data_IF_070353554615
#
_entry.id   IF_070353554615
#
_cell.length_a   1.000
_cell.length_b   1.000
_cell.length_c   1.000
_cell.angle_alpha   90.00
_cell.angle_beta   90.00
_cell.angle_gamma   90.00
#
_symmetry.space_group_name_H-M   'P 1'
#
loop_
_entity.id
_entity.type
_entity.pdbx_description
1 polymer ?
#
# COMPACT_ATOMS: atom_id res chain seq x y z
N UNK A 1 -0.61 8.83 -16.51
CA UNK A 1 -0.03 7.55 -17.05
C UNK A 1 -1.64 6.52 -17.12
N UNK A 2 -1.26 5.55 -18.09
CA UNK A 2 -2.58 4.48 -16.72
C UNK A 2 -2.26 3.20 -16.03
N UNK A 3 -2.90 2.67 -15.15
CA UNK A 3 -2.28 1.99 -14.15
C UNK A 3 -4.03 0.84 -14.43
N UNK A 4 -3.74 0.00 -14.26
CA UNK A 4 -4.60 -1.51 -14.58
C UNK A 4 -4.21 -2.58 -13.08
N UNK A 5 -4.77 -2.96 -12.34
CA UNK A 5 -5.33 -3.92 -12.05
C UNK A 5 -5.69 -5.70 -12.93
N UNK A 6 -5.20 -6.29 -12.88
CA UNK A 6 -5.45 -7.31 -13.09
C UNK A 6 -5.38 -8.75 -12.14
N UNK A 7 -6.28 -9.65 -12.31
CA UNK A 7 -6.10 -10.84 -12.23
C UNK A 7 -5.58 -11.73 -12.70
N UNK A 8 -4.51 -12.15 -11.47
CA UNK A 8 -3.51 -13.25 -12.13
C UNK A 8 -4.17 -14.25 -12.45
N UNK A 9 -4.89 -14.77 -13.44
CA UNK A 9 -5.55 -15.94 -14.14
C UNK A 9 -5.33 -16.07 -15.46
N UNK A 10 -3.95 -17.02 -16.08
CA UNK A 10 -3.80 -17.12 -17.20
C UNK A 10 -4.87 -17.56 -18.14
N UNK A 11 -5.71 -18.36 -17.56
CA UNK A 11 -6.57 -19.27 -18.38
C UNK A 11 -7.70 -18.49 -18.74
N UNK A 12 -7.86 -16.75 -18.34
CA UNK A 12 -8.93 -15.79 -18.84
C UNK A 12 -7.96 -14.98 -19.13
N UNK A 13 -6.45 -14.69 -19.41
CA UNK A 13 -5.33 -13.83 -19.99
C UNK A 13 -6.10 -12.83 -19.43
N UNK A 14 -5.45 -12.98 -18.18
CA UNK A 14 -5.63 -11.65 -16.69
C UNK A 14 -6.56 -10.52 -17.10
N UNK A 15 -7.56 -10.54 -16.35
CA UNK A 15 -8.41 -10.06 -16.68
C UNK A 15 -8.38 -8.84 -16.38
N UNK A 16 -8.76 -7.47 -16.46
CA UNK A 16 -8.49 -6.27 -15.82
C UNK A 16 -9.56 -6.05 -14.79
N UNK A 17 -9.61 -5.71 -13.34
CA UNK A 17 -11.08 -5.67 -13.11
C UNK A 17 -11.04 -4.08 -12.00
N UNK A 18 -10.07 -3.38 -12.33
CA UNK A 18 -9.53 -2.07 -12.08
C UNK A 18 -8.62 -1.33 -13.33
N UNK A 19 -9.09 -0.08 -13.52
CA UNK A 19 -8.59 0.48 -14.31
C UNK A 19 -8.34 2.18 -14.02
N UNK A 20 -7.39 2.77 -14.56
CA UNK A 20 -7.17 4.14 -13.81
C UNK A 20 -6.60 4.96 -15.09
N UNK A 21 -7.56 5.21 -15.94
CA UNK A 21 -7.20 5.53 -17.35
C UNK A 21 -6.06 7.38 -16.93
N UNK A 22 -5.97 7.90 -16.07
CA UNK A 22 -4.97 9.15 -16.05
C UNK A 22 -5.06 8.51 -14.52
N UNK A 23 -3.45 8.73 -14.31
CA UNK A 23 -2.63 8.39 -12.67
C UNK A 23 -1.63 9.35 -12.86
N UNK A 24 -0.99 9.86 -12.00
CA UNK A 24 0.38 10.47 -11.81
C UNK A 24 1.30 9.53 -11.73
N UNK A 25 2.82 9.49 -12.29
CA UNK A 25 3.38 8.28 -12.32
C UNK A 25 3.79 8.31 -10.70
N UNK A 26 4.13 9.47 -9.93
CA UNK A 26 4.47 9.07 -8.51
C UNK A 26 3.12 8.58 -7.68
N UNK A 27 2.33 8.19 -8.09
CA UNK A 27 0.81 7.88 -7.47
C UNK A 27 1.06 6.27 -7.99
N UNK A 28 1.05 5.75 -9.34
CA UNK A 28 1.48 4.21 -9.84
C UNK A 28 2.71 4.09 -9.52
N UNK A 29 4.00 4.69 -8.94
CA UNK A 29 5.02 3.86 -8.71
C UNK A 29 4.58 3.55 -6.90
N UNK A 30 4.23 4.60 -6.45
CA UNK A 30 3.63 4.77 -4.79
C UNK A 30 2.66 3.20 -4.76
N UNK A 31 1.70 2.83 -5.38
CA UNK A 31 0.69 1.88 -5.52
C UNK A 31 1.76 0.57 -5.89
N UNK A 32 2.87 0.75 -7.31
CA UNK A 32 3.34 -0.44 -7.27
C UNK A 32 4.29 -1.14 -6.64
N UNK A 33 4.41 -0.14 -5.18
CA UNK A 33 5.32 -0.65 -3.91
C UNK A 33 4.59 -1.36 -2.73
N UNK A 34 3.16 -1.59 -3.10
CA UNK A 34 2.93 -2.09 -2.31
C UNK A 34 2.09 -3.60 -2.52
N UNK A 35 2.10 -4.25 -1.91
CA UNK A 35 2.36 -6.09 -1.54
C UNK A 35 0.36 -5.96 -1.66
N UNK A 36 -0.43 -5.54 -1.24
CA UNK A 36 -1.78 -5.52 -0.93
C UNK A 36 -2.77 -4.07 -1.60
N UNK A 37 -3.78 -4.78 -1.99
CA UNK A 37 -4.78 -3.65 -2.53
C UNK A 37 -5.58 -3.85 -2.02
N UNK A 38 -6.63 -2.82 -1.81
CA UNK A 38 -8.40 -3.22 -1.24
C UNK A 38 -9.54 -2.26 -1.94
N UNK A 39 -9.80 -2.33 -2.36
CA UNK A 39 -11.20 -1.84 -3.03
C UNK A 39 -12.25 -2.38 -3.17
N UNK A 40 -13.92 -1.60 -2.96
CA UNK A 40 -15.26 -2.05 -3.03
C UNK A 40 -15.27 -3.48 -1.82
N UNK A 41 -14.65 -3.21 -0.72
CA UNK A 41 -14.08 -4.19 -0.19
C UNK A 41 -13.94 -5.15 -0.11
N UNK A 42 -13.05 -5.35 -1.19
CA UNK A 42 -12.16 -6.66 -1.58
C UNK A 42 -10.77 -6.31 -1.62
N UNK A 43 -10.24 -7.78 -1.01
CA UNK A 43 -8.51 -7.45 -0.29
C UNK A 43 -8.40 -8.40 -1.84
N UNK A 44 -6.59 -7.97 -2.45
CA UNK A 44 -6.14 -8.37 -2.99
C UNK A 44 -4.71 -8.35 -2.61
N UNK A 45 -3.96 -9.65 -3.01
CA UNK A 45 -2.38 -9.41 -2.96
C UNK A 45 -1.99 -9.96 -4.46
N UNK A 46 -0.94 -8.63 -4.28
CA UNK A 46 0.01 -8.45 -5.75
C UNK A 46 1.06 -9.18 -5.93
N UNK A 47 0.45 -10.30 -7.34
CA UNK A 47 1.44 -11.47 -7.27
C UNK A 47 3.14 -10.73 -7.95
N UNK A 48 2.47 -10.15 -8.89
CA UNK A 48 3.56 -9.12 -10.12
C UNK A 48 3.34 -7.89 -10.83
N UNK A 49 4.30 -6.83 -11.23
CA UNK A 49 4.36 -5.94 -11.80
C UNK A 49 4.85 -5.99 -12.57
N UNK A 50 4.30 -5.37 -13.81
CA UNK A 50 4.56 -4.71 -15.24
C UNK A 50 4.62 -3.50 -15.52
N UNK A 51 5.06 -3.61 -17.13
CA UNK A 51 5.07 -2.12 -17.63
C UNK A 51 4.96 -2.45 -19.04
N UNK A 52 3.43 -2.63 -19.74
CA UNK A 52 3.27 -2.77 -20.72
C UNK A 52 3.49 -2.19 -22.14
N UNK A 53 3.87 -2.71 -23.17
CA UNK A 53 4.74 -1.42 -24.13
C UNK A 53 4.48 -0.20 -24.44
N UNK A 54 3.30 -0.03 -24.03
CA UNK A 54 2.27 1.35 -24.25
C UNK A 54 2.44 2.11 -23.20
N UNK A 55 3.15 1.97 -22.21
CA UNK A 55 3.67 2.51 -21.02
C UNK A 55 2.77 2.35 -19.73
N UNK A 56 1.69 1.31 -19.73
CA UNK A 56 0.53 1.31 -19.15
C UNK A 56 1.17 0.65 -17.69
N UNK A 57 1.18 0.65 -16.66
CA UNK A 57 1.65 0.22 -15.44
C UNK A 57 0.54 -0.98 -14.63
N UNK A 58 0.93 -2.38 -14.70
CA UNK A 58 -0.04 -3.96 -15.03
C UNK A 58 0.47 -4.21 -13.46
N UNK A 59 -0.08 -4.29 -12.20
CA UNK A 59 -0.54 -4.92 -11.15
C UNK A 59 -1.33 -6.14 -11.34
N UNK A 60 -0.71 -6.93 -11.26
CA UNK A 60 -1.41 -8.50 -11.45
C UNK A 60 -1.77 -9.00 -9.97
N UNK A 61 -2.94 -9.42 -9.75
CA UNK A 61 -3.85 -9.83 -8.23
C UNK A 61 -4.38 -10.96 -8.01
N UNK A 62 -4.04 -11.51 -6.48
CA UNK A 62 -5.41 -12.46 -6.27
C UNK A 62 -5.71 -11.86 -5.24
N UNK A 63 -6.87 -12.59 -5.27
CA UNK A 63 -8.27 -12.44 -4.40
C UNK A 63 -7.66 -13.01 -2.94
N UNK A 64 -7.16 -12.16 -1.65
CA UNK A 64 -6.97 -12.82 -0.41
C UNK A 64 -8.39 -12.71 0.23
N UNK A 65 -8.64 -13.10 1.29
CA UNK A 65 -9.40 -14.13 2.22
C UNK A 65 -9.07 -12.84 3.34
N UNK A 66 -9.15 -11.68 3.23
CA UNK A 66 -8.69 -10.53 4.54
C UNK A 66 -10.16 -9.77 4.68
N UNK A 67 -10.28 -9.74 6.32
CA UNK A 67 -11.25 -8.48 6.60
C UNK A 67 -11.01 -7.65 7.44
N UNK A 68 -11.05 -5.83 6.69
CA UNK A 68 -10.19 -4.58 7.45
C UNK A 68 -11.63 -4.89 8.10
N UNK A 69 -10.92 -3.98 9.55
CA UNK A 69 -11.40 -3.88 10.47
C UNK A 69 -12.47 -2.13 9.78
N UNK A 70 -13.95 -2.59 9.46
CA UNK A 70 -14.75 -1.50 9.28
C UNK A 70 -14.50 0.01 10.48
N UNK A 71 -13.92 -0.11 11.27
CA UNK A 71 -13.74 0.88 12.57
C UNK A 71 -12.24 1.40 12.16
N UNK A 72 -11.93 1.59 10.87
CA UNK A 72 -10.39 2.38 10.77
C UNK A 72 -10.73 3.29 10.27
N UNK A 73 -9.78 4.61 10.23
CA UNK A 73 -10.03 6.06 9.73
C UNK A 73 -10.13 5.94 7.93
N UNK A 74 -11.36 6.84 7.77
CA UNK A 74 -11.52 6.99 6.28
C UNK A 74 -11.20 8.83 5.98
N UNK A 75 -9.80 8.81 5.49
CA UNK A 75 -9.36 9.69 5.34
C UNK A 75 -9.54 11.23 3.96
N UNK A 76 -9.63 12.11 4.12
CA UNK A 76 -10.88 13.20 3.25
C UNK A 76 -9.72 13.36 2.37
N UNK A 77 -8.25 13.33 2.09
CA UNK A 77 -7.23 13.28 1.11
C UNK A 77 -6.55 11.88 1.40
N UNK A 78 -5.13 12.13 1.17
CA UNK A 78 -4.27 10.68 1.23
C UNK A 78 -4.03 10.65 2.95
N UNK A 79 -4.46 9.40 3.53
CA UNK A 79 -4.07 8.62 4.59
C UNK A 79 -2.57 7.97 4.51
N UNK A 80 -1.71 8.31 5.22
CA UNK A 80 -0.27 7.31 5.23
C UNK A 80 -0.36 6.59 6.83
N UNK A 81 -0.20 5.49 7.26
CA UNK A 81 -0.69 4.93 8.63
C UNK A 81 1.00 3.56 8.60
N UNK A 82 1.59 4.05 9.79
CA UNK A 82 2.70 3.51 10.01
C UNK A 82 2.12 1.86 11.11
N UNK A 83 2.02 0.79 10.66
CA UNK A 83 1.12 -0.39 11.68
C UNK A 83 2.24 -1.29 12.38
N UNK A 84 2.11 -1.45 13.36
CA UNK A 84 2.98 -2.11 14.04
C UNK A 84 2.59 -3.49 14.50
N UNK A 85 2.92 -4.76 13.29
CA UNK A 85 2.01 -6.62 13.60
C UNK A 85 1.97 -7.29 15.02
N UNK A 86 0.80 -7.22 15.39
CA UNK A 86 0.86 -8.01 16.70
C UNK A 86 0.39 -9.86 16.36
N UNK A 87 0.37 -10.03 16.25
CA UNK A 87 0.38 -11.59 15.75
C UNK A 87 -0.69 -11.46 14.32
N UNK A 88 -1.96 -11.68 14.91
CA UNK A 88 -2.88 -11.53 13.39
C UNK A 88 -3.40 -10.48 13.69
N UNK A 89 -2.88 -9.23 14.41
CA UNK A 89 -3.78 -7.80 14.80
C UNK A 89 -2.88 -6.81 14.09
N UNK A 90 -2.91 -5.32 14.14
CA UNK A 90 -1.67 -4.54 13.91
C UNK A 90 -2.28 -3.44 14.40
N UNK A 91 -1.70 -2.49 15.37
CA UNK A 91 -1.93 -1.18 15.75
C UNK A 91 -0.84 -0.32 15.09
N UNK A 92 -1.94 0.98 14.72
CA UNK A 92 -1.60 1.98 14.32
C UNK A 92 -0.32 2.90 15.16
N UNK A 93 0.68 2.88 15.02
CA UNK A 93 1.62 3.61 15.42
C UNK A 93 1.92 5.07 14.86
N UNK A 94 1.84 5.06 13.47
CA UNK A 94 1.90 6.49 13.45
C UNK A 94 0.41 7.00 12.36
N UNK A 95 0.38 7.78 12.55
CA UNK A 95 -0.76 8.64 11.17
C UNK A 95 -0.54 9.79 10.61
N UNK A 96 -0.89 9.94 9.28
CA UNK A 96 -0.75 11.52 8.82
C UNK A 96 -1.43 11.45 7.96
N UNK A 97 -2.34 13.06 7.79
CA UNK A 97 -2.77 13.62 6.08
C UNK A 97 -1.61 13.44 5.58
N UNK A 98 -1.86 13.11 4.06
CA UNK A 98 -0.87 14.31 3.20
C UNK A 98 -1.83 14.43 1.93
N UNK A 99 -1.18 15.48 0.96
CA UNK A 99 -1.48 16.51 0.24
C UNK A 99 -1.12 15.56 -1.27
N UNK A 100 -0.17 14.85 -1.50
CA UNK A 100 0.79 14.91 -2.68
C UNK A 100 1.32 12.94 -2.22
N UNK A 101 1.28 12.94 -3.30
CA UNK A 101 2.01 10.69 -2.99
C UNK A 101 3.29 11.15 -3.05
N UNK A 102 4.24 12.24 -3.18
CA UNK A 102 5.14 12.76 -3.03
C UNK A 102 6.32 12.77 -2.21
N UNK A 103 5.12 12.46 -1.26
CA UNK A 103 4.88 13.18 1.00
C UNK A 103 5.43 11.77 1.46
N UNK A 104 5.22 10.57 0.46
CA UNK A 104 5.10 9.42 0.93
C UNK A 104 6.03 8.45 0.25
N UNK A 105 6.05 8.12 -0.97
CA UNK A 105 6.83 7.48 -1.79
C UNK A 105 8.18 6.90 -1.55
N UNK A 106 8.89 7.66 -1.24
CA UNK A 106 10.03 7.44 -0.58
C UNK A 106 9.99 6.85 0.34
N UNK A 107 8.65 6.25 1.40
CA UNK A 107 8.72 5.81 2.78
C UNK A 107 8.42 5.27 2.48
N UNK A 108 7.41 4.38 1.17
CA UNK A 108 6.57 3.10 0.79
C UNK A 108 7.81 2.31 0.32
N UNK A 109 8.85 3.01 -0.56
CA UNK A 109 9.99 2.18 -1.04
C UNK A 109 10.83 1.68 -0.29
N UNK A 110 11.10 2.22 0.90
CA UNK A 110 12.07 2.22 2.43
C UNK A 110 12.01 0.80 2.77
N UNK A 111 12.80 0.13 3.13
CA UNK A 111 12.78 -1.08 3.51
C UNK A 111 12.74 -0.66 5.09
N UNK A 112 12.86 0.24 5.51
CA UNK A 112 13.13 0.16 7.33
C UNK A 112 12.60 2.01 7.34
N UNK A 113 12.29 2.34 7.91
CA UNK A 113 11.55 3.94 8.58
C UNK A 113 12.22 4.22 9.95
N UNK A 114 11.97 5.53 10.26
CA UNK A 114 12.15 5.43 11.62
C UNK A 114 10.80 6.57 12.30
N UNK A 115 10.51 5.53 13.09
CA UNK A 115 9.28 6.18 13.79
C UNK A 115 9.82 6.96 15.21
N UNK A 116 9.41 7.95 15.50
CA UNK A 116 9.84 9.04 16.44
C UNK A 116 9.03 8.40 17.86
N UNK A 117 9.50 8.34 18.96
CA UNK A 117 8.72 7.80 20.31
C UNK A 117 9.68 8.34 21.86
N UNK A 118 9.19 9.04 22.29
CA UNK A 118 9.74 9.64 23.00
C UNK A 118 11.26 9.95 23.34
N UNK A 119 11.28 10.83 21.91
CA UNK A 119 12.49 11.76 21.64
C UNK A 119 13.38 10.82 21.06
N UNK A 120 13.14 10.11 20.28
CA UNK A 120 14.17 8.49 20.13
C UNK A 120 13.75 8.53 19.08
N UNK A 121 14.07 7.83 17.72
CA UNK A 121 14.08 8.19 16.11
C UNK A 121 14.51 5.81 16.29
N UNK A 122 13.12 5.47 16.52
CA UNK A 122 13.26 4.06 16.47
C UNK A 122 13.07 3.63 14.91
N UNK A 123 14.01 2.35 14.95
CA UNK A 123 14.12 1.82 13.86
C UNK A 123 13.02 0.98 13.66
N UNK A 124 12.07 1.02 12.28
CA UNK A 124 10.86 -0.16 11.88
C UNK A 124 11.17 -0.63 10.84
N UNK A 125 11.57 -2.09 10.75
CA UNK A 125 11.29 -3.17 9.47
C UNK A 125 9.74 -2.91 8.87
N UNK A 126 10.11 -2.93 7.47
CA UNK A 126 9.21 -3.47 6.63
C UNK A 126 8.58 -5.01 6.55
N UNK A 127 7.27 -5.28 6.94
CA UNK A 127 6.85 -6.66 6.40
C UNK A 127 6.29 -6.52 5.15
N UNK A 128 5.44 -5.24 4.88
CA UNK A 128 4.01 -5.77 3.74
C UNK A 128 3.75 -3.84 3.75
N UNK A 129 3.36 -3.39 2.36
CA UNK A 129 3.01 -1.70 2.09
C UNK A 129 1.25 -2.24 1.82
N UNK A 130 0.12 -1.70 2.09
CA UNK A 130 -1.23 -1.64 1.48
C UNK A 130 -1.48 -0.75 0.99
N UNK A 131 -2.10 -0.30 -0.16
CA UNK A 131 -2.95 0.82 -0.71
C UNK A 131 -4.33 0.23 -0.64
N UNK A 132 -5.22 1.48 0.99
CA UNK A 132 -6.76 1.10 0.95
C UNK A 132 -7.50 2.09 0.57
N UNK A 133 -8.15 1.95 -1.24
CA UNK A 133 -8.78 2.70 -1.85
C UNK A 133 -9.92 3.22 -0.73
N UNK A 134 -10.70 2.32 0.21
CA UNK A 134 -11.87 2.31 0.35
C UNK A 134 -11.57 3.23 1.82
N UNK A 135 -10.84 3.41 2.21
CA UNK A 135 -10.13 4.44 3.31
C UNK A 135 -9.25 6.07 2.55
N UNK A 136 -8.99 5.35 1.08
CA UNK A 136 -7.52 6.81 0.84
C UNK A 136 -6.55 6.50 1.92
N UNK A 137 -5.91 5.31 1.55
CA UNK A 137 -5.05 5.05 2.85
C UNK A 137 -3.95 4.33 2.26
N UNK A 138 -2.40 4.61 2.14
CA UNK A 138 -1.20 3.64 2.43
C UNK A 138 -1.13 3.48 3.88
N UNK A 139 -0.98 2.17 3.99
CA UNK A 139 -0.29 1.08 5.25
C UNK A 139 0.96 0.99 5.31
N UNK A 140 2.10 0.97 5.77
CA UNK A 140 3.39 0.66 6.09
C UNK A 140 3.01 -0.21 7.48
N UNK A 141 3.08 -1.52 6.91
CA UNK A 141 3.02 -2.78 7.75
C UNK A 141 4.53 -2.80 8.36
N UNK A 142 4.92 -3.58 9.91
CA UNK A 142 5.80 -3.81 9.96
C UNK A 142 6.19 -4.14 11.38
N UNK A 143 7.43 -4.01 12.01
CA UNK A 143 7.64 -4.24 13.47
C UNK A 143 8.97 -3.11 13.71
N UNK A 144 9.09 -2.84 15.05
CA UNK A 144 10.50 -2.22 15.73
C UNK A 144 11.25 -3.13 15.35
N UNK A 145 12.40 -3.11 15.14
CA UNK A 145 13.71 -3.91 15.22
C UNK A 145 14.59 -3.77 16.23
N UNK A 146 14.58 -2.69 17.60
CA UNK A 146 14.95 -2.44 18.39
C UNK A 146 16.31 -1.19 18.54
N UNK A 147 16.26 -1.21 17.51
CA UNK A 147 17.59 0.38 17.02
C UNK A 147 16.77 1.44 17.28
N UNK A 148 17.79 2.34 17.40
CA UNK A 148 17.84 3.56 17.35
C UNK A 148 18.87 4.45 16.78
N UNK A 149 18.34 5.96 16.16
CA UNK A 149 19.15 6.83 16.17
C UNK A 149 19.07 8.11 17.18
#
# INVERSE_FOLDING_TARGET
MRLEYRLDDEFKNYPAIYNYPDISRVEATARMTCEYFVKDKETFVVSATSMDPDGTAVMYVKRENYHNDSSDTIYSHIGFEVRELMGTSSRVVEKKDVWEHEEIVTTLHSDFIYVHKNGKALEFSLDSREIDEDRKCYVYYGKFTGKSR
#
